data_IF_972027909420
#
_entry.id   IF_972027909420
#
_cell.length_a   1.000
_cell.length_b   1.000
_cell.length_c   1.000
_cell.angle_alpha   90.00
_cell.angle_beta   90.00
_cell.angle_gamma   90.00
#
_symmetry.space_group_name_H-M   'P 1'
#
loop_
_entity.id
_entity.type
_entity.pdbx_description
1 polymer ?
#
# COMPACT_ATOMS: atom_id res chain seq x y z
N UNK A 1 14.50 -28.37 -69.76
CA UNK A 1 14.26 -28.25 -70.79
C UNK A 1 13.41 -26.90 -71.67
N UNK A 2 13.36 -26.29 -72.25
CA UNK A 2 12.78 -24.81 -72.14
C UNK A 2 11.06 -23.89 -71.61
N UNK A 3 11.79 -22.98 -71.47
CA UNK A 3 10.54 -21.63 -71.41
C UNK A 3 9.72 -21.52 -72.66
N UNK A 4 8.49 -21.49 -72.54
CA UNK A 4 7.45 -20.06 -73.16
C UNK A 4 6.41 -19.41 -71.68
N UNK A 5 7.17 -18.17 -71.55
CA UNK A 5 6.70 -16.98 -72.66
C UNK A 5 4.47 -16.88 -72.23
N UNK A 6 3.59 -15.94 -71.88
CA UNK A 6 4.05 -14.80 -71.08
C UNK A 6 2.52 -14.08 -71.25
N UNK A 7 2.28 -13.53 -70.51
CA UNK A 7 0.63 -12.72 -70.31
C UNK A 7 0.48 -12.07 -69.35
N UNK A 8 0.82 -10.85 -69.63
CA UNK A 8 0.84 -9.37 -68.58
C UNK A 8 -0.94 -9.20 -68.60
N UNK A 9 -1.39 -8.85 -67.09
CA UNK A 9 -3.03 -8.44 -67.06
C UNK A 9 -3.14 -7.40 -65.45
N UNK A 10 -2.79 -6.13 -65.71
CA UNK A 10 -2.85 -5.42 -65.15
C UNK A 10 -4.66 -5.47 -63.94
N UNK A 11 -4.25 -5.46 -62.51
CA UNK A 11 -5.29 -5.29 -61.96
C UNK A 11 -5.15 -4.13 -60.70
N UNK A 12 -5.45 -3.32 -60.71
CA UNK A 12 -5.17 -2.72 -59.41
C UNK A 12 -6.90 -2.97 -58.84
N UNK A 13 -6.61 -2.97 -57.19
CA UNK A 13 -7.69 -3.70 -56.38
C UNK A 13 -6.68 -2.63 -55.20
N UNK A 14 -7.34 -1.34 -54.77
CA UNK A 14 -7.10 -0.50 -53.98
C UNK A 14 -8.27 -1.20 -52.98
N UNK A 15 -7.38 -1.80 -51.53
CA UNK A 15 -8.07 -2.05 -50.62
C UNK A 15 -7.92 -1.09 -49.36
N UNK A 16 -8.56 -0.28 -49.12
CA UNK A 16 -8.58 0.66 -48.32
C UNK A 16 -9.40 -0.26 -46.40
N UNK A 17 -8.45 -0.73 -45.91
CA UNK A 17 -8.88 -1.37 -44.46
C UNK A 17 -8.99 -0.25 -43.64
N UNK A 18 -10.59 -0.15 -43.42
CA UNK A 18 -10.97 0.73 -42.38
C UNK A 18 -10.54 0.15 -41.13
N UNK A 19 -9.52 1.03 -40.25
CA UNK A 19 -9.91 0.41 -38.89
C UNK A 19 -10.82 0.12 -38.39
N UNK A 20 -11.48 -0.27 -37.84
CA UNK A 20 -12.47 -0.46 -36.51
C UNK A 20 -12.22 -1.08 -35.45
N UNK A 21 -12.37 -0.20 -34.82
CA UNK A 21 -11.85 0.63 -33.18
C UNK A 21 -13.33 -0.66 -32.74
N UNK A 22 -12.17 -1.66 -32.05
CA UNK A 22 -13.41 -2.72 -31.35
C UNK A 22 -13.02 -1.59 -29.54
N UNK A 23 -13.96 -1.24 -29.05
CA UNK A 23 -14.26 -0.77 -28.12
C UNK A 23 -14.11 -2.04 -27.05
N UNK A 24 -12.84 -1.90 -26.63
CA UNK A 24 -12.49 -2.53 -24.77
C UNK A 24 -12.38 -1.66 -24.21
N UNK A 25 -12.92 -1.51 -22.73
CA UNK A 25 -12.89 -0.75 -21.81
C UNK A 25 -11.26 -0.83 -21.18
N UNK A 26 -10.37 -0.61 -22.38
CA UNK A 26 -8.83 0.03 -21.54
C UNK A 26 -9.26 0.72 -20.27
N UNK A 27 -8.83 0.31 -18.90
CA UNK A 27 -7.77 1.46 -18.03
C UNK A 27 -6.48 1.56 -18.60
N UNK A 28 -6.82 2.71 -19.12
CA UNK A 28 -5.70 3.72 -19.42
C UNK A 28 -4.75 4.20 -18.30
N UNK A 29 -3.63 3.44 -18.01
CA UNK A 29 -2.61 3.84 -17.23
C UNK A 29 -2.33 5.30 -18.18
N UNK A 30 -2.78 6.13 -17.46
CA UNK A 30 -1.84 7.75 -17.71
C UNK A 30 -0.56 7.96 -17.82
N UNK A 31 0.42 7.62 -18.46
CA UNK A 31 1.70 8.08 -18.31
C UNK A 31 1.51 10.04 -18.35
N UNK A 32 2.02 10.72 -17.96
CA UNK A 32 2.61 12.20 -17.37
C UNK A 32 2.57 12.80 -18.81
N UNK A 33 1.75 13.44 -19.08
CA UNK A 33 1.13 14.17 -20.61
C UNK A 33 1.45 15.72 -20.46
N UNK A 34 2.29 16.26 -21.01
CA UNK A 34 2.47 17.55 -21.35
C UNK A 34 1.66 18.05 -22.34
N UNK A 35 0.72 18.91 -22.75
CA UNK A 35 -0.22 19.46 -23.81
C UNK A 35 0.76 20.42 -24.44
N UNK A 36 0.20 20.60 -25.44
CA UNK A 36 0.45 22.27 -26.51
C UNK A 36 0.75 23.68 -25.47
N UNK A 37 0.02 23.80 -24.93
CA UNK A 37 -0.07 24.84 -23.98
C UNK A 37 0.50 24.71 -22.92
N UNK A 38 1.20 24.19 -22.36
CA UNK A 38 2.61 23.82 -21.13
C UNK A 38 1.74 23.67 -19.69
N UNK A 39 0.63 22.40 -19.92
CA UNK A 39 0.23 21.99 -18.45
C UNK A 39 0.87 20.65 -18.75
N UNK A 40 1.20 20.17 -17.70
CA UNK A 40 1.38 18.89 -17.08
C UNK A 40 0.24 18.14 -16.35
N UNK A 41 0.22 16.72 -16.82
CA UNK A 41 -0.87 16.23 -15.79
C UNK A 41 0.00 15.62 -15.14
N UNK A 42 0.16 15.05 -13.87
CA UNK A 42 1.36 14.01 -12.72
C UNK A 42 -0.05 13.29 -12.38
N UNK A 43 0.51 12.23 -12.84
CA UNK A 43 -0.20 10.57 -11.81
C UNK A 43 -0.05 10.68 -10.43
N UNK A 44 -1.00 10.43 -9.67
CA UNK A 44 -0.73 10.09 -8.13
C UNK A 44 -1.50 9.27 -7.87
N UNK A 45 -0.76 7.62 -7.65
CA UNK A 45 -1.23 6.56 -7.51
C UNK A 45 -1.45 6.45 -5.99
N UNK A 46 -2.94 5.58 -5.30
CA UNK A 46 -3.10 5.56 -3.49
C UNK A 46 -3.82 4.28 -3.47
N UNK A 47 -3.51 3.21 -2.41
CA UNK A 47 -4.53 2.81 -2.38
C UNK A 47 -5.84 2.60 -1.63
N UNK A 48 -6.31 3.36 -1.39
CA UNK A 48 -7.20 3.66 0.15
C UNK A 48 -8.23 4.92 -0.72
N UNK A 49 -9.36 4.15 -1.17
CA UNK A 49 -10.71 5.45 -1.41
C UNK A 49 -11.34 5.67 -1.14
N UNK A 50 -11.29 5.72 0.85
CA UNK A 50 -11.58 5.78 2.09
C UNK A 50 -10.97 7.13 2.06
N UNK A 51 -9.72 7.76 1.88
CA UNK A 51 -8.79 8.78 1.64
C UNK A 51 -8.91 9.82 0.63
N UNK A 52 -9.18 9.06 -0.47
CA UNK A 52 -9.49 10.13 -2.02
C UNK A 52 -10.04 11.49 -1.65
N UNK A 53 -11.19 11.25 -1.47
CA UNK A 53 -12.15 12.08 -1.21
C UNK A 53 -11.28 13.63 -0.57
N UNK A 54 -10.44 12.96 0.78
CA UNK A 54 -9.53 14.00 1.11
C UNK A 54 -8.02 14.19 0.68
N UNK A 55 -7.35 13.17 -0.54
CA UNK A 55 -6.35 13.58 -0.96
C UNK A 55 -7.02 14.98 -2.42
N UNK A 56 -7.90 14.48 -2.62
CA UNK A 56 -8.72 14.96 -4.31
C UNK A 56 -8.69 16.77 -3.40
N UNK A 57 -9.50 16.87 -1.98
CA UNK A 57 -9.34 18.44 -1.84
C UNK A 57 -7.70 19.03 -1.17
N UNK A 58 -6.64 18.01 -1.08
CA UNK A 58 -5.19 18.54 -0.96
C UNK A 58 -5.01 19.06 -2.47
N UNK A 59 -5.38 18.22 -4.02
CA UNK A 59 -4.94 18.24 -5.05
C UNK A 59 -5.41 19.57 -5.51
N UNK A 60 -6.68 19.82 -5.26
CA UNK A 60 -7.51 20.90 -5.78
C UNK A 60 -6.59 21.98 -5.32
N UNK A 61 -6.48 22.40 -4.07
CA UNK A 61 -5.78 23.49 -3.62
C UNK A 61 -4.22 23.35 -4.14
N UNK A 62 -3.53 22.61 -4.41
CA UNK A 62 -2.42 22.52 -5.09
C UNK A 62 -2.35 22.77 -6.47
N UNK A 63 -3.55 22.55 -7.46
CA UNK A 63 -3.91 22.83 -8.58
C UNK A 63 -3.74 24.43 -8.23
N UNK A 64 -4.80 24.70 -7.78
CA UNK A 64 -5.16 26.33 -7.35
C UNK A 64 -4.15 27.15 -7.32
N UNK A 65 -3.13 26.70 -6.93
CA UNK A 65 -1.38 27.46 -6.42
C UNK A 65 -0.84 26.81 -7.44
N UNK A 66 -1.12 25.94 -8.61
CA UNK A 66 0.16 25.48 -9.54
C UNK A 66 -0.54 25.49 -10.99
N UNK A 67 -0.85 26.37 -11.58
CA UNK A 67 -2.24 26.30 -12.52
C UNK A 67 -2.11 25.53 -13.64
N UNK A 68 -0.32 25.59 -13.59
CA UNK A 68 -0.03 24.72 -14.85
C UNK A 68 0.27 23.23 -14.54
N UNK A 69 -0.13 22.60 -13.35
CA UNK A 69 -0.58 21.30 -13.04
C UNK A 69 -1.31 20.67 -12.34
N UNK A 70 -1.94 19.78 -13.46
CA UNK A 70 -2.81 18.81 -12.74
C UNK A 70 -2.87 17.44 -12.28
N UNK A 71 -3.39 17.06 -11.42
CA UNK A 71 -2.94 15.77 -10.75
C UNK A 71 -4.50 15.05 -11.04
N UNK A 72 -3.90 13.82 -11.55
CA UNK A 72 -4.37 12.38 -11.52
C UNK A 72 -4.27 11.42 -10.63
N UNK A 73 -5.74 11.52 -10.03
CA UNK A 73 -5.80 10.39 -8.64
C UNK A 73 -5.90 9.08 -9.01
N UNK A 74 -5.31 8.05 -8.97
CA UNK A 74 -5.56 6.80 -9.27
C UNK A 74 -5.34 6.05 -8.52
N UNK A 75 -6.24 5.42 -8.10
CA UNK A 75 -7.25 4.55 -7.02
C UNK A 75 -6.86 3.19 -7.49
N UNK A 76 -6.34 2.51 -6.74
CA UNK A 76 -5.90 0.78 -7.07
C UNK A 76 -5.79 0.12 -5.37
N UNK A 77 -6.48 -1.04 -5.69
CA UNK A 77 -7.01 -1.83 -4.64
C UNK A 77 -5.73 -2.26 -3.79
N UNK A 78 -5.38 -2.21 -2.47
CA UNK A 78 -4.50 -2.99 -1.83
C UNK A 78 -3.61 -4.29 -2.33
N UNK A 79 -4.34 -5.30 -2.62
CA UNK A 79 -4.52 -6.23 -3.20
C UNK A 79 -3.68 -6.62 -4.74
N UNK A 80 -4.19 -5.33 -5.10
CA UNK A 80 -3.57 -5.28 -7.22
C UNK A 80 -2.55 -3.83 -6.85
N UNK A 81 -2.04 -3.17 -5.97
CA UNK A 81 -1.00 -1.52 -6.01
C UNK A 81 -0.04 -2.50 -5.59
N UNK A 82 0.72 -3.34 -5.30
CA UNK A 82 2.01 -3.53 -5.48
C UNK A 82 2.44 -4.48 -6.65
N UNK A 83 1.17 -5.31 -7.21
CA UNK A 83 1.28 -5.55 -8.75
C UNK A 83 1.95 -4.99 -10.03
N UNK A 84 0.42 -3.59 -9.62
CA UNK A 84 0.79 -2.28 -10.62
C UNK A 84 2.49 -2.01 -10.39
N UNK A 85 2.90 -1.53 -9.03
CA UNK A 85 3.96 -0.59 -8.85
C UNK A 85 5.27 -1.71 -8.99
N UNK A 86 4.76 -2.96 -9.52
CA UNK A 86 6.10 -3.78 -9.57
C UNK A 86 5.84 -4.04 -11.21
N UNK A 87 5.48 -4.04 -12.00
CA UNK A 87 5.27 -4.17 -12.86
C UNK A 87 5.70 -2.78 -13.87
N UNK A 88 5.26 -1.30 -13.02
CA UNK A 88 5.32 -0.41 -13.59
C UNK A 88 6.67 0.01 -13.59
N UNK A 89 7.61 -0.57 -12.53
CA UNK A 89 9.13 -0.22 -12.06
C UNK A 89 9.79 -0.74 -12.66
N UNK A 90 9.26 -2.07 -12.94
CA UNK A 90 10.26 -3.18 -14.33
C UNK A 90 9.94 -2.82 -15.68
N UNK A 91 8.74 -2.38 -16.27
CA UNK A 91 8.01 -1.56 -17.31
C UNK A 91 8.87 0.04 -17.69
N UNK A 92 8.73 0.91 -16.27
CA UNK A 92 9.41 2.32 -16.97
C UNK A 92 8.30 2.68 -16.66
N UNK A 93 7.16 2.52 -16.31
CA UNK A 93 5.78 3.12 -16.46
C UNK A 93 5.32 3.34 -15.02
N UNK A 94 5.86 3.52 -13.78
CA UNK A 94 6.22 3.95 -12.69
C UNK A 94 4.75 5.34 -12.75
N UNK A 95 3.80 5.51 -11.73
CA UNK A 95 3.19 6.86 -11.84
C UNK A 95 4.05 7.85 -11.18
N UNK A 96 4.68 8.91 -11.66
CA UNK A 96 5.03 10.34 -10.97
C UNK A 96 5.25 10.52 -9.85
N UNK A 97 4.27 10.33 -9.16
CA UNK A 97 4.47 10.15 -7.47
C UNK A 97 2.90 9.05 -6.92
N UNK A 98 3.30 7.97 -6.02
CA UNK A 98 2.82 7.47 -5.51
C UNK A 98 2.62 7.15 -4.17
N UNK A 99 1.64 6.54 -3.53
CA UNK A 99 1.94 6.07 -2.00
C UNK A 99 2.89 4.73 -1.61
N UNK A 100 3.64 4.79 -0.36
CA UNK A 100 4.85 3.70 -0.87
C UNK A 100 4.43 3.62 1.13
N UNK A 101 4.94 1.80 1.02
CA UNK A 101 4.54 1.77 2.56
C UNK A 101 6.40 1.30 3.65
N UNK A 102 6.03 1.16 4.29
CA UNK A 102 7.31 0.53 4.98
C UNK A 102 7.80 -0.68 4.93
N UNK A 103 6.98 -1.74 4.44
CA UNK A 103 7.69 -3.05 4.26
C UNK A 103 8.33 -3.31 3.00
N UNK A 104 7.91 -2.00 2.07
CA UNK A 104 8.11 -2.18 0.58
C UNK A 104 9.33 -1.01 0.08
N UNK A 105 9.39 0.13 1.12
CA UNK A 105 10.48 0.94 0.43
C UNK A 105 11.61 0.28 0.42
N UNK A 106 12.52 -0.54 1.26
CA UNK A 106 13.89 -1.04 1.39
C UNK A 106 13.75 -1.51 -0.33
N UNK A 107 12.93 -2.62 -0.72
CA UNK A 107 13.00 -2.90 -2.41
C UNK A 107 12.78 -2.10 -3.25
N UNK A 108 12.30 -0.93 -3.70
CA UNK A 108 11.94 -0.11 -4.14
C UNK A 108 13.94 1.03 -4.00
N UNK A 109 14.04 1.24 -2.65
CA UNK A 109 14.77 1.90 -2.92
C UNK A 109 16.23 1.52 -3.05
N UNK A 110 16.35 -0.05 -2.46
CA UNK A 110 17.55 -0.09 -2.90
C UNK A 110 17.88 -0.39 -4.12
N UNK A 111 16.43 -1.00 -5.33
CA UNK A 111 16.95 -1.10 -6.62
C UNK A 111 16.65 -0.11 -7.18
N UNK A 112 17.08 0.98 -6.89
CA UNK A 112 17.25 2.59 -7.37
C UNK A 112 16.10 2.70 -8.21
N UNK A 113 14.52 2.14 -7.93
CA UNK A 113 13.09 2.16 -8.26
C UNK A 113 12.95 3.43 -8.60
N UNK A 114 13.76 4.35 -7.22
CA UNK A 114 12.68 5.56 -6.71
C UNK A 114 13.58 6.71 -6.65
N UNK A 115 13.24 7.98 -7.25
CA UNK A 115 13.98 9.41 -6.84
C UNK A 115 14.81 9.64 -5.89
N UNK A 116 15.89 9.91 -5.78
CA UNK A 116 16.69 10.29 -4.79
C UNK A 116 16.27 11.65 -4.52
N UNK A 117 15.64 11.77 -3.10
CA UNK A 117 14.68 13.51 -2.60
C UNK A 117 16.05 14.22 -1.76
N UNK A 118 16.95 13.70 -1.80
CA UNK A 118 18.27 14.70 -0.63
C UNK A 118 18.32 16.21 -1.21
N UNK A 119 18.24 16.45 -2.21
CA UNK A 119 18.59 17.92 -3.13
C UNK A 119 17.21 18.04 -2.99
N UNK A 120 16.09 17.41 -3.67
CA UNK A 120 14.91 18.59 -3.52
C UNK A 120 14.44 19.02 -1.88
N UNK A 121 14.64 17.89 -1.13
CA UNK A 121 14.37 18.41 0.88
C UNK A 121 15.38 19.59 0.86
N UNK A 122 16.31 19.62 0.43
CA UNK A 122 17.55 20.72 0.72
C UNK A 122 17.48 22.03 0.13
N UNK A 123 16.82 21.89 -1.00
CA UNK A 123 16.62 23.00 -1.59
C UNK A 123 15.21 23.31 -1.30
N UNK A 124 14.21 22.76 -1.01
CA UNK A 124 13.38 23.27 -0.85
C UNK A 124 12.92 24.22 0.57
N UNK A 125 11.61 25.09 0.68
CA UNK A 125 11.45 25.90 1.58
C UNK A 125 10.21 25.54 2.37
N UNK A 126 9.54 24.64 1.43
CA UNK A 126 8.48 24.27 2.34
C UNK A 126 8.47 22.51 2.91
N UNK A 127 9.37 21.80 2.52
CA UNK A 127 9.72 20.42 2.74
C UNK A 127 10.90 20.46 3.82
N UNK A 128 10.91 20.14 5.25
CA UNK A 128 11.61 19.32 6.56
C UNK A 128 11.10 18.36 6.82
N UNK A 129 12.38 17.14 6.67
CA UNK A 129 12.29 15.98 7.30
C UNK A 129 12.28 16.16 9.05
N UNK A 130 12.55 17.55 9.79
CA UNK A 130 12.12 17.98 11.13
C UNK A 130 10.72 18.11 11.45
N UNK A 131 10.29 18.26 10.65
CA UNK A 131 8.82 18.04 10.91
C UNK A 131 7.90 16.83 11.38
N UNK A 132 8.78 15.92 11.05
CA UNK A 132 8.28 14.44 11.27
C UNK A 132 8.77 13.81 12.42
N UNK A 133 8.35 12.40 13.15
CA UNK A 133 9.43 11.83 14.14
C UNK A 133 10.16 11.31 13.52
N UNK A 134 11.29 11.28 13.87
CA UNK A 134 12.77 10.58 13.24
C UNK A 134 12.86 9.38 12.91
N UNK A 135 12.02 8.58 14.02
CA UNK A 135 11.65 7.52 13.05
C UNK A 135 11.10 7.12 12.17
N UNK A 136 10.18 7.19 11.91
CA UNK A 136 9.04 7.73 10.63
C UNK A 136 9.76 8.43 9.58
N UNK A 137 10.59 9.09 9.65
CA UNK A 137 11.66 9.53 8.20
C UNK A 137 12.34 9.13 8.18
N UNK A 138 13.25 7.72 8.92
CA UNK A 138 14.27 7.19 9.18
C UNK A 138 13.70 5.95 7.99
N UNK A 139 12.89 5.34 8.34
CA UNK A 139 12.02 4.05 7.47
C UNK A 139 12.13 4.32 5.92
N UNK A 140 12.16 5.42 5.43
CA UNK A 140 12.31 5.72 3.81
C UNK A 140 13.19 6.25 3.68
N UNK A 141 14.84 5.84 4.73
CA UNK A 141 15.97 6.65 4.37
C UNK A 141 16.77 5.22 3.97
N UNK A 142 16.86 4.93 2.67
CA UNK A 142 17.68 3.62 2.49
C UNK A 142 19.33 4.22 2.00
N UNK A 143 20.36 3.40 2.72
CA UNK A 143 21.64 3.70 2.50
C UNK A 143 22.19 4.93 2.58
N UNK A 144 21.50 5.57 3.81
CA UNK A 144 21.63 6.95 3.93
C UNK A 144 20.95 8.11 2.83
N UNK A 145 20.32 7.90 2.14
CA UNK A 145 19.33 9.00 0.81
C UNK A 145 17.68 8.49 1.51
N UNK A 146 17.16 9.57 0.99
CA UNK A 146 15.96 9.80 1.28
C UNK A 146 15.23 9.41 -0.01
N UNK A 147 13.98 8.48 0.07
CA UNK A 147 13.50 8.32 -1.02
C UNK A 147 12.20 8.07 -1.08
N UNK A 148 11.54 9.10 0.14
CA UNK A 148 9.96 9.01 0.23
C UNK A 148 9.93 10.28 1.48
N UNK A 149 9.15 11.15 1.45
CA UNK A 149 8.56 12.02 2.33
C UNK A 149 7.47 11.00 3.66
N UNK A 150 7.72 11.53 4.53
CA UNK A 150 6.04 11.14 5.06
C UNK A 150 4.68 11.65 5.20
N UNK A 151 3.98 10.86 5.01
CA UNK A 151 2.33 11.74 4.75
C UNK A 151 1.49 11.04 5.51
N UNK A 152 1.49 10.17 6.45
CA UNK A 152 0.46 9.88 7.90
C UNK A 152 1.49 8.55 8.22
N UNK A 153 0.73 8.37 9.59
CA UNK A 153 1.19 6.90 10.48
C UNK A 153 0.33 7.02 11.02
N UNK A 154 -0.41 5.71 10.77
CA UNK A 154 -1.06 4.68 12.18
C UNK A 154 -0.65 3.94 13.18
N UNK A 155 -1.51 3.51 14.43
CA UNK A 155 -1.17 3.06 15.19
C UNK A 155 -2.31 2.07 15.06
N UNK A 156 -1.89 0.87 15.79
CA UNK A 156 -2.67 -0.15 16.11
C UNK A 156 -3.38 -0.36 17.72
N UNK A 157 -4.50 -0.14 17.53
CA UNK A 157 -5.40 -0.50 19.05
C UNK A 157 -6.70 -1.07 19.57
N UNK A 158 -6.94 -1.69 20.51
CA UNK A 158 -8.09 -2.72 20.27
C UNK A 158 -9.57 -1.84 19.93
N UNK A 159 -9.80 -1.80 18.86
CA UNK A 159 -11.79 -1.22 19.09
C UNK A 159 -12.44 -2.74 19.41
N UNK A 160 -13.98 -2.08 20.15
CA UNK A 160 -14.40 -3.15 21.14
C UNK A 160 -15.78 -2.42 20.80
N UNK A 161 -17.10 -3.09 20.72
CA UNK A 161 -18.24 -2.98 20.73
C UNK A 161 -18.88 -2.60 22.16
N UNK A 162 -18.82 -1.67 22.29
CA UNK A 162 -19.41 -1.55 24.09
C UNK A 162 -21.00 -1.81 24.47
N UNK A 163 -21.72 -2.36 23.09
CA UNK A 163 -22.85 -2.90 23.47
C UNK A 163 -22.85 -4.58 23.75
N UNK A 164 -21.99 -5.51 23.20
CA UNK A 164 -21.28 -6.36 23.60
C UNK A 164 -21.12 -6.94 24.86
N UNK A 165 -20.41 -6.06 25.54
CA UNK A 165 -19.65 -5.68 26.74
C UNK A 165 -21.00 -5.91 27.85
N UNK A 166 -21.65 -4.38 27.79
CA UNK A 166 -22.89 -4.23 28.39
C UNK A 166 -23.89 -5.55 29.10
N UNK A 167 -24.71 -6.24 27.22
CA UNK A 167 -25.11 -6.99 27.49
C UNK A 167 -24.85 -8.28 28.00
N UNK A 168 -23.14 -8.28 27.75
CA UNK A 168 -22.12 -9.74 29.07
C UNK A 168 -22.42 -9.26 30.28
N UNK A 169 -22.35 -8.19 30.79
CA UNK A 169 -21.94 -7.26 32.44
C UNK A 169 -20.33 -7.59 32.27
N UNK A 170 -19.46 -7.32 31.30
CA UNK A 170 -18.24 -7.04 31.24
C UNK A 170 -17.66 -5.68 30.98
N UNK A 171 -16.97 -5.37 31.86
CA UNK A 171 -16.14 -3.88 32.73
C UNK A 171 -15.13 -3.91 30.67
N UNK A 172 -15.24 -3.01 30.52
CA UNK A 172 -14.79 -2.58 29.26
C UNK A 172 -13.13 -2.79 28.97
N UNK A 173 -12.17 -2.83 28.03
CA UNK A 173 -10.91 -2.79 28.26
C UNK A 173 -10.04 -1.34 28.89
N UNK A 174 -9.06 -1.49 29.71
CA UNK A 174 -8.17 -0.49 30.34
C UNK A 174 -6.99 -1.17 29.90
N UNK A 175 -6.17 -0.13 30.74
CA UNK A 175 -4.94 -0.12 30.92
C UNK A 175 -4.46 -1.35 31.58
N UNK A 176 -5.03 -1.74 31.85
CA UNK A 176 -4.13 -3.14 33.11
C UNK A 176 -4.97 -4.54 32.65
N UNK A 177 -5.47 -4.12 31.51
CA UNK A 177 -5.47 -5.68 30.34
C UNK A 177 -4.02 -6.19 30.06
N UNK A 178 -4.15 -7.75 30.53
CA UNK A 178 -3.44 -8.55 29.56
C UNK A 178 -3.64 -9.51 28.35
N UNK A 179 -2.21 -10.21 27.76
CA UNK A 179 -3.08 -10.79 26.93
C UNK A 179 -4.21 -12.45 27.40
N UNK A 180 -4.39 -12.60 28.75
CA UNK A 180 -5.33 -13.70 29.51
C UNK A 180 -5.83 -13.09 29.74
N UNK A 181 -6.35 -12.00 29.96
CA UNK A 181 -8.04 -11.01 30.13
C UNK A 181 -8.05 -10.57 28.75
N UNK A 182 -7.54 -10.61 27.87
CA UNK A 182 -8.10 -10.16 26.62
C UNK A 182 -8.92 -11.77 25.69
N UNK A 183 -7.60 -12.46 25.95
CA UNK A 183 -8.11 -14.37 25.26
C UNK A 183 -9.59 -14.40 26.85
N UNK A 184 -9.83 -14.26 27.84
CA UNK A 184 -10.62 -14.67 28.48
C UNK A 184 -12.04 -14.40 28.58
N UNK A 185 -12.36 -12.93 28.43
CA UNK A 185 -12.55 -11.84 27.89
C UNK A 185 -13.30 -12.29 26.67
N UNK A 186 -12.91 -12.35 25.69
CA UNK A 186 -12.88 -12.94 24.27
C UNK A 186 -14.12 -14.46 24.15
N UNK A 187 -13.70 -15.53 24.96
CA UNK A 187 -14.32 -16.64 25.15
C UNK A 187 -15.28 -15.88 25.65
N UNK A 188 -15.92 -15.14 26.88
CA UNK A 188 -17.15 -14.74 27.39
C UNK A 188 -18.17 -13.96 26.33
N UNK A 189 -17.16 -13.16 25.55
CA UNK A 189 -18.08 -12.70 24.22
C UNK A 189 -18.25 -13.13 23.20
N UNK A 190 -17.63 -14.53 23.04
CA UNK A 190 -18.29 -15.07 21.92
C UNK A 190 -19.16 -15.72 22.09
N UNK A 191 -20.04 -15.95 20.90
CA UNK A 191 -21.74 -16.55 20.91
C UNK A 191 -21.88 -17.12 19.75
N UNK A 192 -21.97 -18.44 19.46
CA UNK A 192 -22.07 -19.16 18.17
C UNK A 192 -23.42 -18.61 17.78
N UNK A 193 -23.89 -18.71 18.36
CA UNK A 193 -25.76 -18.93 18.18
C UNK A 193 -26.14 -17.50 17.40
N UNK A 194 -25.70 -16.54 18.39
CA UNK A 194 -25.51 -14.77 17.05
C UNK A 194 -25.01 -14.96 16.53
N UNK A 195 -23.58 -16.15 15.64
CA UNK A 195 -22.41 -15.56 15.02
C UNK A 195 -21.61 -14.36 15.30
N UNK A 196 -21.61 -14.41 16.69
CA UNK A 196 -20.79 -13.36 17.16
C UNK A 196 -19.38 -13.71 17.73
N UNK A 197 -18.36 -13.46 17.54
CA UNK A 197 -16.79 -13.42 17.80
C UNK A 197 -16.09 -12.45 18.98
N UNK A 198 -15.59 -12.75 20.02
CA UNK A 198 -15.17 -12.21 21.02
C UNK A 198 -13.79 -11.08 20.37
N UNK A 199 -13.42 -11.72 19.91
CA UNK A 199 -11.66 -11.17 19.36
C UNK A 199 -11.52 -11.43 17.84
N UNK A 200 -11.14 -10.72 17.08
CA UNK A 200 -10.79 -11.08 15.14
C UNK A 200 -9.61 -10.97 15.89
N UNK A 201 -9.15 -12.58 15.02
CA UNK A 201 -7.12 -12.83 15.12
C UNK A 201 -7.17 -12.86 13.71
N UNK A 202 -6.82 -12.14 12.68
CA UNK A 202 -6.67 -11.96 11.57
C UNK A 202 -5.63 -12.62 11.37
N UNK A 203 -5.04 -13.66 10.14
CA UNK A 203 -3.79 -13.86 10.25
C UNK A 203 -2.94 -12.70 9.09
N UNK A 204 -2.55 -11.14 9.70
CA UNK A 204 -1.91 -10.47 9.05
C UNK A 204 -1.21 -10.07 10.38
N UNK A 205 -0.04 -9.63 9.71
CA UNK A 205 1.44 -9.01 10.59
C UNK A 205 1.25 -7.73 10.98
N UNK A 206 0.25 -6.17 10.56
CA UNK A 206 0.64 -5.29 10.95
C UNK A 206 -0.28 -5.45 12.43
N UNK A 207 -1.80 -5.41 12.24
CA UNK A 207 -3.13 -5.72 12.83
C UNK A 207 -3.21 -7.15 13.50
N UNK A 208 -2.12 -8.13 13.47
CA UNK A 208 -2.15 -8.96 14.32
C UNK A 208 -1.40 -9.38 15.12
N UNK A 209 -0.57 -10.79 14.35
CA UNK A 209 0.32 -11.58 15.55
C UNK A 209 2.16 -10.09 15.36
N UNK A 210 2.16 -9.64 14.57
CA UNK A 210 3.40 -8.69 15.07
C UNK A 210 3.39 -8.27 16.62
N UNK A 211 1.71 -7.56 16.65
CA UNK A 211 1.58 -7.22 18.26
C UNK A 211 2.44 -7.44 19.60
N UNK A 212 1.90 -9.06 19.26
CA UNK A 212 1.84 -10.11 20.19
C UNK A 212 3.57 -10.86 20.00
N UNK A 213 4.11 -10.73 18.93
CA UNK A 213 5.47 -10.49 18.96
C UNK A 213 6.49 -9.63 19.91
N UNK A 214 6.19 -8.72 19.53
CA UNK A 214 6.99 -7.41 20.10
C UNK A 214 6.68 -7.25 21.56
N UNK A 215 5.21 -7.42 21.86
CA UNK A 215 5.15 -7.36 23.21
C UNK A 215 5.49 -8.52 24.06
N UNK A 216 5.90 -9.24 23.61
CA UNK A 216 6.84 -10.60 24.40
C UNK A 216 7.96 -10.79 24.47
N UNK A 217 9.02 -9.55 23.40
CA UNK A 217 10.13 -8.95 23.29
C UNK A 217 10.70 -9.98 22.52
N UNK A 218 10.23 -11.05 21.43
CA UNK A 218 10.11 -11.16 20.31
C UNK A 218 10.74 -10.36 19.14
N UNK A 219 11.22 -11.10 17.98
CA UNK A 219 11.50 -10.41 16.91
C UNK A 219 11.37 -10.79 15.65
N UNK A 220 10.87 -9.91 14.69
CA UNK A 220 10.62 -10.64 13.29
C UNK A 220 11.49 -10.46 12.66
N UNK A 221 12.71 -9.62 12.05
CA UNK A 221 14.05 -9.71 11.67
C UNK A 221 14.97 -8.87 12.77
N UNK A 222 16.06 -9.73 13.02
CA UNK A 222 17.15 -9.48 13.73
C UNK A 222 17.89 -8.52 13.33
N UNK A 223 18.59 -7.72 14.51
CA UNK A 223 19.62 -6.64 14.18
C UNK A 223 20.27 -6.67 12.89
N UNK A 224 20.75 -8.35 12.81
CA UNK A 224 21.65 -9.15 11.97
C UNK A 224 21.15 -9.24 10.75
N UNK A 225 19.84 -8.63 10.20
CA UNK A 225 18.99 -8.87 9.05
C UNK A 225 18.32 -10.23 8.89
N UNK A 226 18.70 -10.92 10.02
CA UNK A 226 18.18 -12.42 9.87
C UNK A 226 16.70 -12.88 10.25
N UNK A 227 15.88 -13.58 9.83
CA UNK A 227 14.56 -14.06 10.24
C UNK A 227 14.86 -14.58 11.95
N UNK A 228 13.74 -13.88 12.61
CA UNK A 228 13.73 -14.09 13.79
C UNK A 228 12.44 -14.84 14.24
N UNK A 229 11.60 -15.93 13.37
CA UNK A 229 10.81 -16.03 13.78
C UNK A 229 11.17 -17.76 14.33
N UNK A 230 12.10 -17.76 14.90
CA UNK A 230 13.02 -19.22 15.40
C UNK A 230 13.56 -18.99 16.74
N UNK A 231 13.13 -18.02 17.49
CA UNK A 231 13.34 -16.89 18.66
C UNK A 231 12.25 -17.58 19.52
N UNK A 232 12.72 -18.10 20.63
CA UNK A 232 11.79 -18.73 21.81
C UNK A 232 10.60 -18.04 22.09
N UNK A 233 11.08 -16.39 22.02
CA UNK A 233 9.38 -15.57 22.24
C UNK A 233 8.88 -14.94 21.38
N UNK A 234 9.47 -15.23 20.29
CA UNK A 234 8.52 -15.26 18.90
C UNK A 234 7.40 -16.44 18.21
N UNK A 235 7.93 -17.43 18.84
CA UNK A 235 7.41 -18.85 18.46
C UNK A 235 6.21 -18.88 20.13
N UNK A 236 6.40 -18.66 21.05
CA UNK A 236 5.60 -17.94 21.92
C UNK A 236 4.45 -17.49 21.99
N UNK A 237 4.58 -15.91 21.62
CA UNK A 237 3.80 -14.91 20.88
C UNK A 237 3.35 -15.52 20.02
N UNK A 238 3.62 -16.33 18.50
CA UNK A 238 2.86 -16.71 17.84
C UNK A 238 1.93 -17.84 18.27
N UNK A 239 1.95 -18.85 19.19
CA UNK A 239 1.71 -20.00 19.65
C UNK A 239 -0.08 -19.07 20.41
N UNK A 240 0.46 -18.23 21.23
CA UNK A 240 -0.69 -17.81 21.83
C UNK A 240 -1.82 -16.64 21.11
N UNK A 241 -1.07 -16.34 20.05
CA UNK A 241 -1.53 -15.72 18.83
C UNK A 241 -2.90 -16.50 18.26
N UNK A 242 -2.30 -17.61 17.68
CA UNK A 242 -2.88 -18.96 17.22
C UNK A 242 -3.90 -19.05 18.00
N UNK A 243 -4.13 -19.58 19.21
CA UNK A 243 -4.28 -20.08 20.15
C UNK A 243 -5.96 -19.40 20.36
N UNK A 244 -6.32 -18.03 20.25
CA UNK A 244 -7.48 -17.52 19.73
C UNK A 244 -8.40 -18.45 18.66
N UNK A 245 -7.76 -18.86 17.53
CA UNK A 245 -8.29 -19.48 16.29
C UNK A 245 -8.49 -21.59 16.84
N UNK A 246 -7.65 -21.31 17.13
CA UNK A 246 -7.42 -23.04 17.80
C UNK A 246 -8.07 -23.92 19.21
N UNK A 247 -8.20 -22.79 19.83
CA UNK A 247 -9.47 -22.91 21.14
C UNK A 247 -10.89 -22.40 20.57
N UNK A 248 -11.01 -21.97 19.75
CA UNK A 248 -11.87 -20.59 19.86
C UNK A 248 -11.90 -19.42 21.00
N UNK A 249 -11.86 -18.39 20.74
CA UNK A 249 -12.42 -17.13 21.82
C UNK A 249 -13.98 -17.87 21.83
#
# INVERSE_FOLDING_TARGET
MKMRKLGLGILLFSFVLSLTACSGKDKKQTESSTTKDGQTTISYAIWDSGQEPGIRKIADKFEEKNPKIKVDIQVVSWDTYWTMLEAGATGGSLPDTFWMHSNEIYRYGANQMLLNLDDYIKSSKMVSLSHFPKDLTSIYAIKGHQYAIPKDFDTIGLWYNKKMFDEAGIKYPDETWNWQTLKDNAKRLTNADKHQYGFLAPLQNQSGYYNFVYQNGGTIITKGKKSGYDDPKTVEALKFYNSFVDEGP
#
